data_IF_489068368442
#
_entry.id   IF_489068368442
#
_cell.length_a   1.000
_cell.length_b   1.000
_cell.length_c   1.000
_cell.angle_alpha   90.00
_cell.angle_beta   90.00
_cell.angle_gamma   90.00
#
_symmetry.space_group_name_H-M   'P 1'
#
loop_
_entity.id
_entity.type
_entity.pdbx_description
1 polymer ?
#
# COMPACT_ATOMS: atom_id res chain seq x y z
N UNK A 1 7.19 11.02 13.08
CA UNK A 1 5.69 11.73 13.21
C UNK A 1 4.45 10.35 13.75
N UNK A 2 3.83 11.00 14.68
CA UNK A 2 2.90 10.31 14.81
C UNK A 2 1.58 10.31 14.54
N UNK A 3 1.59 9.75 12.96
CA UNK A 3 0.25 10.11 12.34
C UNK A 3 -0.74 8.81 12.39
N UNK A 4 -1.54 8.51 12.55
CA UNK A 4 -2.61 7.35 12.55
C UNK A 4 -3.33 7.33 11.04
N UNK A 5 -2.52 6.10 10.64
CA UNK A 5 -3.20 5.18 9.29
C UNK A 5 -4.08 3.52 9.48
N UNK A 6 -5.04 4.16 9.17
CA UNK A 6 -6.16 2.73 9.35
C UNK A 6 -6.20 2.16 7.45
N UNK A 7 -5.76 0.46 7.48
CA UNK A 7 -5.87 -0.15 6.24
C UNK A 7 -5.86 -1.22 6.34
N UNK A 8 -6.99 -1.93 5.40
CA UNK A 8 -7.20 -3.20 5.22
C UNK A 8 -6.40 -4.16 6.19
N UNK A 9 -6.83 -4.65 7.23
CA UNK A 9 -6.33 -5.97 7.66
C UNK A 9 -5.26 -7.36 6.89
N UNK A 10 -6.57 -8.05 6.27
CA UNK A 10 -6.36 -8.74 5.16
C UNK A 10 -5.29 -8.44 4.10
N UNK A 11 -4.42 -9.00 3.93
CA UNK A 11 -3.42 -8.93 3.08
C UNK A 11 -2.19 -7.83 3.84
N UNK A 12 -1.22 -8.48 4.02
CA UNK A 12 0.29 -7.62 4.56
C UNK A 12 0.31 -7.32 5.88
N UNK A 13 0.97 -8.38 6.60
CA UNK A 13 1.32 -8.46 8.20
C UNK A 13 2.74 -8.18 8.24
N UNK A 14 3.78 -7.37 8.39
CA UNK A 14 4.59 -6.89 8.60
C UNK A 14 5.08 -4.98 8.16
N UNK A 15 5.29 -4.73 9.37
CA UNK A 15 6.09 -2.97 9.27
C UNK A 15 7.28 -2.55 8.54
N UNK A 16 7.16 -1.82 7.51
CA UNK A 16 8.83 -0.97 7.30
C UNK A 16 8.66 -0.10 6.30
N UNK A 17 9.44 0.84 6.65
CA UNK A 17 10.12 2.40 6.45
C UNK A 17 10.60 2.27 5.05
N UNK A 18 10.24 3.32 4.47
CA UNK A 18 10.42 3.28 2.90
C UNK A 18 10.79 5.01 2.34
N UNK A 19 11.90 5.09 1.98
CA UNK A 19 12.13 6.10 1.17
C UNK A 19 11.07 7.46 2.01
N UNK A 20 11.49 8.09 2.82
CA UNK A 20 10.16 9.13 3.73
C UNK A 20 8.82 8.94 3.28
N UNK A 21 8.33 7.78 2.75
CA UNK A 21 6.81 7.15 2.71
C UNK A 21 6.76 6.27 3.70
N UNK A 22 5.55 6.23 4.84
CA UNK A 22 5.19 5.58 5.66
C UNK A 22 4.92 4.07 4.93
N UNK A 23 5.38 2.83 5.30
CA UNK A 23 4.51 1.48 4.10
C UNK A 23 4.34 0.17 5.05
N UNK A 24 3.56 -0.19 4.41
CA UNK A 24 3.83 -1.60 4.89
C UNK A 24 4.81 -2.39 4.56
N UNK A 25 5.30 -3.73 4.89
CA UNK A 25 5.71 -4.40 4.07
C UNK A 25 5.32 -5.91 3.93
N UNK A 26 4.65 -6.61 2.86
CA UNK A 26 3.77 -7.81 2.42
C UNK A 26 4.77 -8.70 3.09
N UNK A 27 4.75 -9.95 3.85
CA UNK A 27 5.33 -10.69 4.25
C UNK A 27 5.62 -12.07 3.33
N UNK A 28 4.20 -11.97 1.96
CA UNK A 28 4.95 -13.30 0.88
C UNK A 28 5.25 -12.63 -0.16
N UNK A 29 5.03 -11.65 -0.84
CA UNK A 29 5.25 -11.20 -2.14
C UNK A 29 6.02 -9.79 -1.77
N UNK A 30 6.35 -9.63 -0.78
CA UNK A 30 7.86 -8.29 -0.52
C UNK A 30 7.21 -7.04 -0.81
N UNK A 31 5.77 -6.73 -1.38
CA UNK A 31 5.80 -5.41 -1.98
C UNK A 31 5.72 -4.58 -0.91
N UNK A 32 5.67 -3.17 -0.88
CA UNK A 32 5.86 -2.11 -0.05
C UNK A 32 4.18 -1.61 -0.31
N UNK A 33 3.67 -1.21 0.25
CA UNK A 33 1.80 -0.78 0.32
C UNK A 33 2.53 1.07 1.10
N UNK A 34 2.03 1.54 0.58
CA UNK A 34 2.36 3.02 1.06
C UNK A 34 0.92 3.26 2.49
N UNK A 35 0.88 3.71 3.58
CA UNK A 35 -0.13 3.92 5.01
C UNK A 35 -1.04 5.12 3.96
N UNK A 36 -0.03 5.69 3.37
CA UNK A 36 -1.13 7.21 3.02
C UNK A 36 -2.65 7.21 1.70
N UNK A 37 -1.83 6.06 0.62
CA UNK A 37 -2.63 6.13 -0.95
C UNK A 37 -3.06 4.14 -1.03
N UNK A 38 -2.57 3.50 -0.52
CA UNK A 38 -2.76 2.22 -0.33
C UNK A 38 -1.62 1.82 -1.85
N UNK A 39 -0.47 2.46 -2.31
CA UNK A 39 -0.21 1.96 -3.26
C UNK A 39 0.68 0.90 -3.42
N UNK A 40 0.86 0.07 -4.14
CA UNK A 40 1.85 -1.28 -4.18
C UNK A 40 3.39 -0.39 -5.17
N UNK A 41 4.55 -0.51 -4.02
CA UNK A 41 5.87 -0.33 -4.98
C UNK A 41 6.73 -2.12 -4.66
N UNK A 42 7.00 -2.19 -6.54
CA UNK A 42 8.16 -3.13 -6.04
C UNK A 42 9.45 -2.51 -6.59
N UNK A 43 10.85 -3.68 -6.81
CA UNK A 43 11.85 -3.17 -7.32
C UNK A 43 11.59 -3.88 -8.59
N UNK A 44 11.59 -3.02 -9.57
CA UNK A 44 11.68 -3.66 -10.77
C UNK A 44 13.34 -4.05 -11.63
N UNK A 45 13.74 -4.86 -11.70
CA UNK A 45 14.77 -5.25 -12.58
C UNK A 45 14.96 -4.60 -14.11
N UNK A 46 15.45 -4.00 -14.60
CA UNK A 46 15.85 -3.78 -16.14
C UNK A 46 16.67 -4.54 -16.93
N UNK A 47 17.51 -5.09 -16.44
CA UNK A 47 18.31 -6.42 -17.34
C UNK A 47 18.90 -7.70 -16.17
N UNK A 48 18.00 -8.75 -16.22
CA UNK A 48 18.21 -9.99 -15.20
C UNK A 48 19.35 -10.16 -15.64
N UNK A 49 20.55 -9.88 -16.41
CA UNK A 49 21.09 -10.77 -17.14
C UNK A 49 22.98 -10.16 -16.59
N UNK A 50 22.86 -8.76 -16.14
CA UNK A 50 23.49 -7.69 -15.95
C UNK A 50 23.77 -7.64 -14.52
N UNK A 51 25.00 -8.07 -14.30
CA UNK A 51 26.01 -7.59 -12.62
C UNK A 51 26.43 -6.28 -12.67
N UNK A 52 26.39 -5.64 -11.81
CA UNK A 52 25.49 -5.75 -10.66
C UNK A 52 24.17 -5.08 -11.26
N UNK A 53 22.60 -5.84 -10.42
CA UNK A 53 21.41 -5.88 -10.62
C UNK A 53 21.36 -3.87 -10.71
N UNK A 54 20.81 -3.55 -11.48
CA UNK A 54 20.13 -2.42 -11.91
C UNK A 54 18.92 -2.38 -11.14
N UNK A 55 18.35 -1.98 -10.31
CA UNK A 55 16.75 -1.56 -9.92
C UNK A 55 15.83 -0.65 -9.32
N UNK A 56 15.05 -0.20 -10.27
CA UNK A 56 14.26 0.92 -10.04
C UNK A 56 12.99 0.83 -9.28
N UNK A 57 12.29 1.60 -8.74
CA UNK A 57 11.18 1.42 -8.00
C UNK A 57 10.25 1.89 -9.30
N UNK A 58 8.89 0.84 -8.77
CA UNK A 58 7.63 0.91 -9.49
C UNK A 58 6.39 0.61 -8.97
N UNK A 59 4.96 1.44 -9.68
CA UNK A 59 4.10 1.60 -8.77
C UNK A 59 3.21 0.20 -9.61
N UNK A 60 2.12 -0.67 -8.75
CA UNK A 60 1.37 -1.72 -9.20
C UNK A 60 -0.08 -1.50 -9.11
N UNK A 61 -0.27 -0.55 -8.32
CA UNK A 61 -1.45 0.82 -8.44
C UNK A 61 -1.70 0.71 -6.99
N UNK A 62 -2.84 1.16 -6.61
CA UNK A 62 -3.86 0.97 -5.08
C UNK A 62 -3.94 -0.45 -4.97
N UNK A 63 -3.47 -1.07 -4.13
CA UNK A 63 -3.56 -3.33 -3.81
C UNK A 63 -4.31 -2.70 -2.64
N UNK A 64 -4.38 -1.76 -1.74
CA UNK A 64 -5.19 -2.02 -0.11
C UNK A 64 -5.50 -0.49 0.01
N UNK A 65 -6.57 -0.26 0.70
CA UNK A 65 -7.69 0.86 1.00
C UNK A 65 -7.15 0.66 2.18
N UNK A 66 -7.20 2.22 2.01
CA UNK A 66 -6.84 3.54 2.85
C UNK A 66 -8.39 3.96 3.40
N UNK A 67 -8.19 3.68 5.06
CA UNK A 67 -9.84 4.04 5.87
C UNK A 67 -9.26 5.29 6.57
N UNK A 68 -10.18 6.63 5.96
CA UNK A 68 -10.15 8.12 7.21
C UNK A 68 -9.97 7.46 8.40
N UNK A 69 -9.18 7.84 9.22
CA UNK A 69 -9.41 8.12 10.88
C UNK A 69 -9.54 8.83 11.30
N UNK A 70 -10.05 8.85 12.34
CA UNK A 70 -10.42 10.39 13.75
C UNK A 70 -10.26 9.53 15.01
N UNK A 71 -9.43 10.40 15.54
CA UNK A 71 -8.98 10.39 17.17
C UNK A 71 -9.91 10.72 18.00
N UNK A 72 -11.00 9.90 18.88
CA UNK A 72 -12.18 10.47 19.68
C UNK A 72 -11.34 10.80 20.97
N UNK A 73 -11.25 12.69 20.90
CA UNK A 73 -10.86 13.17 22.40
C UNK A 73 -10.74 12.68 23.61
N UNK A 74 -11.62 11.72 24.12
CA UNK A 74 -12.08 11.86 25.46
C UNK A 74 -12.00 10.09 25.45
N UNK A 75 -11.17 9.05 25.07
CA UNK A 75 -11.45 8.12 25.06
C UNK A 75 -10.00 7.35 23.80
N UNK A 76 -8.89 6.17 24.40
CA UNK A 76 -7.90 5.76 23.24
C UNK A 76 -9.30 4.91 22.22
N UNK A 77 -9.73 5.31 21.76
CA UNK A 77 -11.18 4.44 21.04
C UNK A 77 -10.68 5.74 19.11
N UNK A 78 -10.91 4.70 18.42
CA UNK A 78 -10.76 5.33 17.35
C UNK A 78 -11.79 4.53 16.22
N UNK A 79 -12.28 5.70 15.42
CA UNK A 79 -13.40 5.57 14.63
C UNK A 79 -12.81 5.53 13.06
N UNK A 80 -13.24 4.56 12.34
CA UNK A 80 -13.41 4.46 11.01
C UNK A 80 -14.44 4.70 9.88
N UNK A 81 -14.45 5.40 8.74
CA UNK A 81 -15.79 4.77 7.96
C UNK A 81 -15.79 3.64 7.56
N UNK A 82 -17.27 3.02 7.13
CA UNK A 82 -17.63 2.08 6.84
C UNK A 82 -17.44 2.04 5.33
N UNK A 83 -17.11 1.78 4.81
CA UNK A 83 -16.95 1.78 3.26
C UNK A 83 -18.13 0.31 2.96
N UNK A 84 -18.82 0.35 2.16
CA UNK A 84 -19.41 -0.51 1.10
C UNK A 84 -18.32 -1.26 0.32
N UNK A 85 -18.47 -2.41 0.73
CA UNK A 85 -17.42 -3.34 -0.30
C UNK A 85 -18.58 -3.34 -1.90
N UNK A 86 -18.86 -2.43 -2.33
CA UNK A 86 -19.38 -2.57 -3.86
C UNK A 86 -17.90 -3.88 -4.60
N UNK A 87 -18.71 -4.88 -4.51
CA UNK A 87 -17.97 -5.27 -5.90
C UNK A 87 -18.40 -5.29 -7.51
N UNK A 88 -17.44 -3.87 -7.69
CA UNK A 88 -17.01 -3.77 -9.14
C UNK A 88 -16.86 -4.54 -9.69
N UNK A 89 -17.10 -5.33 -10.23
CA UNK A 89 -16.83 -6.18 -11.69
C UNK A 89 -16.28 -5.03 -12.74
N UNK A 90 -15.18 -5.03 -12.75
CA UNK A 90 -14.36 -4.08 -13.99
C UNK A 90 -13.54 -5.12 -14.51
N UNK A 91 -13.62 -5.31 -15.65
CA UNK A 91 -13.20 -5.80 -16.37
C UNK A 91 -12.41 -4.60 -17.51
N UNK A 92 -11.34 -3.73 -16.36
CA UNK A 92 -10.80 -2.24 -17.53
C UNK A 92 -9.37 -3.40 -17.53
N UNK A 93 -9.52 -3.71 -19.00
CA UNK A 93 -8.50 -4.00 -20.06
C UNK A 93 -7.54 -2.42 -19.80
N UNK A 94 -6.12 -2.53 -19.54
CA UNK A 94 -5.20 -1.39 -19.70
C UNK A 94 -4.78 -1.58 -20.68
N UNK A 95 -5.38 0.10 -21.81
CA UNK A 95 -5.18 0.37 -22.86
C UNK A 95 -3.92 1.07 -22.63
N UNK A 96 -2.91 1.00 -23.38
CA UNK A 96 -1.38 1.71 -23.44
C UNK A 96 -1.79 2.40 -24.73
N UNK A 97 -1.39 3.78 -24.40
CA UNK A 97 -1.06 4.89 -25.57
C UNK A 97 0.50 5.07 -24.76
#
# INVERSE_FOLDING_TARGET
QGELHAIDMRCYRTFGHFNRQSCIVCPWHQYKITLGEGEALFQAVDDPTRRPLRTHWRFKGVKQRVHKVREIMESDAYETEKYRTDHKNENRTCRTN
#
